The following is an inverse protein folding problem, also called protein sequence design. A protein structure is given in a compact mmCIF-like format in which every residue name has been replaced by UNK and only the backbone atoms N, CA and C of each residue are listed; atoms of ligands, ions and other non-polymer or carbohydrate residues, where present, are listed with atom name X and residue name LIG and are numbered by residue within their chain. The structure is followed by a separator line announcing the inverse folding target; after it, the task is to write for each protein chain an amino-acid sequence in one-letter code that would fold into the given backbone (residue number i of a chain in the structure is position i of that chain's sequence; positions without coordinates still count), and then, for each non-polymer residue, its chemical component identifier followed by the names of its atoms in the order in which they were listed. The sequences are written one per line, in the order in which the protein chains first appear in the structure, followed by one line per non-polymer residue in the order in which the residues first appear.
data_IF_197222748355
#
_entry.id   IF_197222748355
#
_cell.length_a   1.000
_cell.length_b   1.000
_cell.length_c   1.000
_cell.angle_alpha   90.00
_cell.angle_beta   90.00
_cell.angle_gamma   90.00
#
_symmetry.space_group_name_H-M   'P 1'
#
loop_
_entity.id
_entity.type
_entity.pdbx_description
1 polymer ?
#
# COMPACT_ATOMS: atom_id res chain seq x y z
N UNK A 1 30.15 55.97 37.52
CA UNK A 1 29.41 55.71 36.24
C UNK A 1 28.94 54.43 35.82
N UNK A 2 27.53 54.44 35.05
CA UNK A 2 26.63 53.69 34.35
C UNK A 2 27.28 52.90 33.05
N UNK A 3 27.71 51.75 32.80
CA UNK A 3 26.92 51.06 31.66
C UNK A 3 26.41 49.70 32.07
N UNK A 4 25.27 49.62 31.89
CA UNK A 4 24.45 47.90 31.27
C UNK A 4 25.17 47.53 30.20
N UNK A 5 25.16 46.68 30.19
CA UNK A 5 25.40 46.25 28.67
C UNK A 5 25.00 44.49 28.67
N UNK A 6 24.10 43.55 28.94
CA UNK A 6 23.20 43.34 27.85
C UNK A 6 23.88 41.79 27.28
N UNK A 7 23.19 40.23 28.25
CA UNK A 7 22.92 39.62 27.85
C UNK A 7 22.30 39.36 26.21
N UNK A 8 22.99 38.41 25.40
CA UNK A 8 22.41 37.74 24.35
C UNK A 8 22.42 36.15 24.16
N UNK A 9 21.75 35.72 25.00
CA UNK A 9 21.51 34.52 24.97
C UNK A 9 21.03 33.87 23.62
N UNK A 10 22.17 33.38 22.50
CA UNK A 10 21.21 33.08 21.49
C UNK A 10 21.10 31.39 21.69
N UNK A 11 19.50 31.67 22.22
CA UNK A 11 18.94 30.02 21.85
C UNK A 11 19.12 29.89 19.92
N UNK A 12 19.77 28.91 20.38
CA UNK A 12 19.96 27.84 18.70
C UNK A 12 18.47 26.90 18.36
N UNK A 13 17.63 26.96 18.22
CA UNK A 13 16.46 26.77 18.15
C UNK A 13 16.93 25.51 16.85
N UNK A 14 17.70 24.78 17.32
CA UNK A 14 17.59 23.28 16.86
C UNK A 14 16.46 22.80 16.17
N UNK A 15 16.46 22.67 14.57
CA UNK A 15 15.04 22.18 14.12
C UNK A 15 15.25 20.65 14.62
N UNK A 16 14.09 20.12 15.09
CA UNK A 16 13.90 19.29 15.27
C UNK A 16 13.25 18.61 14.12
N UNK A 17 14.15 17.63 13.82
CA UNK A 17 13.99 16.75 12.52
C UNK A 17 13.20 15.50 13.36
N UNK A 18 11.89 15.74 13.22
CA UNK A 18 10.94 14.74 13.24
C UNK A 18 11.50 13.51 12.06
N UNK A 19 12.25 12.85 12.45
CA UNK A 19 12.57 11.56 11.91
C UNK A 19 11.52 10.94 11.39
N UNK A 20 10.59 10.77 10.34
CA UNK A 20 9.11 10.13 10.19
C UNK A 20 9.76 9.19 10.65
N UNK A 21 8.88 7.97 11.31
CA UNK A 21 9.11 7.05 11.80
C UNK A 21 8.43 6.06 9.90
N UNK A 22 9.75 5.51 9.77
CA UNK A 22 9.81 4.77 8.52
C UNK A 22 9.01 3.66 8.99
N UNK A 23 8.01 3.16 8.45
CA UNK A 23 7.16 1.91 8.92
C UNK A 23 8.03 1.43 7.60
N UNK A 24 8.95 0.45 8.00
CA UNK A 24 9.55 -0.48 7.31
C UNK A 24 8.59 -1.46 6.95
N UNK A 25 7.26 -1.40 6.03
CA UNK A 25 6.76 -2.08 5.51
C UNK A 25 7.90 -3.71 4.67
N UNK A 26 7.35 -4.67 5.50
CA UNK A 26 8.65 -5.54 4.56
C UNK A 26 8.18 -6.68 3.20
N UNK A 27 7.36 -5.25 2.58
CA UNK A 27 6.96 -5.72 1.51
C UNK A 27 8.16 -6.72 -0.16
N UNK A 28 7.61 -8.39 -0.10
CA UNK A 28 8.28 -8.78 -1.20
C UNK A 28 8.11 -8.43 -2.56
N UNK A 29 9.57 -8.22 -2.66
CA UNK A 29 9.88 -8.08 -4.38
C UNK A 29 9.48 -8.96 -5.25
N UNK A 30 8.60 -8.50 -5.88
CA UNK A 30 8.10 -9.86 -7.08
C UNK A 30 9.22 -9.78 -8.20
N UNK A 31 9.35 -11.20 -8.86
CA UNK A 31 10.25 -10.90 -9.40
C UNK A 31 9.39 -10.97 -11.37
N UNK A 32 8.37 -11.60 -10.79
CA UNK A 32 8.00 -11.07 -12.54
C UNK A 32 6.50 -9.88 -12.27
N UNK A 33 6.84 -8.87 -12.99
CA UNK A 33 5.76 -7.21 -12.73
C UNK A 33 4.89 -7.17 -13.99
N UNK A 34 4.48 -6.77 -13.97
CA UNK A 34 2.92 -5.56 -14.77
C UNK A 34 4.07 -5.06 -15.98
N UNK A 35 3.85 -5.23 -17.39
CA UNK A 35 4.66 -4.51 -18.80
C UNK A 35 6.17 -6.06 -19.18
N UNK A 36 6.10 -6.83 -17.90
CA UNK A 36 7.07 -8.07 -19.02
C UNK A 36 6.27 -8.83 -19.58
N UNK A 37 6.80 -9.58 -20.73
CA UNK A 37 6.26 -10.81 -21.91
C UNK A 37 5.80 -11.57 -21.08
N UNK A 38 6.48 -12.23 -19.67
CA UNK A 38 5.84 -13.32 -19.13
C UNK A 38 4.81 -13.24 -17.97
N UNK A 39 4.48 -11.80 -17.90
CA UNK A 39 3.65 -11.37 -16.92
C UNK A 39 1.88 -12.35 -17.04
N UNK A 40 1.91 -12.33 -18.39
CA UNK A 40 0.37 -13.09 -18.51
C UNK A 40 0.61 -14.52 -18.30
N UNK A 41 1.66 -14.93 -18.09
CA UNK A 41 2.02 -16.47 -18.10
C UNK A 41 1.84 -16.47 -16.38
N UNK A 42 2.20 -15.34 -15.14
CA UNK A 42 2.35 -15.32 -13.85
C UNK A 42 0.65 -15.19 -13.46
N UNK A 43 0.20 -14.41 -14.38
CA UNK A 43 -1.60 -14.00 -14.16
C UNK A 43 -2.29 -15.53 -14.20
N UNK A 44 -2.08 -16.30 -15.44
CA UNK A 44 -2.56 -16.76 -15.75
C UNK A 44 -2.32 -18.97 -14.34
N UNK A 45 -1.22 -18.66 -13.76
CA UNK A 45 -0.93 -19.33 -12.52
C UNK A 45 -1.42 -19.01 -11.64
N UNK A 46 -1.58 -17.70 -11.13
CA UNK A 46 -2.47 -16.72 -9.93
C UNK A 46 -4.06 -17.86 -10.12
N UNK A 47 -4.79 -17.28 -11.16
CA UNK A 47 -5.87 -17.93 -11.68
C UNK A 47 -6.29 -19.41 -11.20
N UNK A 48 -5.37 -19.97 -11.54
CA UNK A 48 -5.42 -21.50 -11.38
C UNK A 48 -5.27 -21.94 -9.77
N UNK A 49 -4.36 -21.19 -9.14
CA UNK A 49 -3.91 -21.50 -7.65
C UNK A 49 -5.30 -21.17 -7.07
N UNK A 50 -5.85 -19.87 -7.40
CA UNK A 50 -6.86 -18.91 -6.83
C UNK A 50 -8.34 -20.47 -7.00
N UNK A 51 -8.57 -20.81 -7.81
CA UNK A 51 -9.53 -21.56 -8.29
C UNK A 51 -9.23 -23.55 -7.35
N UNK A 52 -7.61 -23.56 -7.06
CA UNK A 52 -7.83 -24.73 -6.46
C UNK A 52 -7.42 -24.49 -5.11
N UNK A 53 -7.56 -23.01 -4.24
CA UNK A 53 -7.02 -22.95 -3.31
C UNK A 53 -8.53 -23.27 -2.51
N UNK A 54 -8.08 -24.43 -1.49
CA UNK A 54 -9.36 -24.65 -0.34
C UNK A 54 -8.80 -25.26 0.47
N UNK A 55 -9.36 -25.17 1.80
CA UNK A 55 -10.66 -24.83 2.35
C UNK A 55 -10.58 -23.10 2.42
N UNK A 56 -11.53 -22.95 2.84
CA UNK A 56 -12.24 -21.35 2.75
C UNK A 56 -11.06 -20.03 3.49
N UNK A 57 -10.56 -20.65 4.98
CA UNK A 57 -9.13 -20.18 5.23
C UNK A 57 -7.90 -20.20 4.67
N UNK A 58 -7.64 -21.38 3.87
CA UNK A 58 -6.62 -20.78 2.93
C UNK A 58 -7.13 -19.94 1.83
N UNK A 59 -7.88 -19.89 1.05
CA UNK A 59 -8.53 -19.09 0.36
C UNK A 59 -8.14 -17.80 0.51
N UNK A 60 -8.72 -17.44 1.76
CA UNK A 60 -8.40 -15.72 2.41
C UNK A 60 -6.89 -15.67 2.29
N UNK A 61 -6.45 -16.73 3.42
CA UNK A 61 -4.54 -16.48 3.11
C UNK A 61 -4.26 -16.31 1.81
N UNK A 62 -4.28 -16.97 0.81
CA UNK A 62 -4.49 -17.02 -0.51
C UNK A 62 -4.18 -15.23 -1.47
N UNK A 63 -5.50 -14.92 -0.60
CA UNK A 63 -6.10 -13.71 -1.50
C UNK A 63 -5.56 -12.16 -0.80
N UNK A 64 -5.14 -12.25 0.65
CA UNK A 64 -3.89 -11.20 1.36
C UNK A 64 -2.71 -11.35 0.65
N UNK A 65 -2.12 -12.61 -0.13
CA UNK A 65 -0.81 -12.50 -0.38
C UNK A 65 -1.34 -11.94 -1.25
N UNK A 66 -1.27 -12.65 -2.25
CA UNK A 66 -2.30 -12.03 -3.62
C UNK A 66 -2.62 -10.55 -3.80
N UNK A 67 -3.05 -9.98 -2.92
CA UNK A 67 -3.39 -8.53 -2.15
C UNK A 67 -1.71 -7.42 -1.84
N UNK A 68 -0.84 -8.23 -0.97
CA UNK A 68 0.60 -8.22 -0.76
C UNK A 68 1.27 -8.07 -2.45
N UNK A 69 1.10 -8.88 -3.10
CA UNK A 69 1.43 -9.15 -4.40
C UNK A 69 1.27 -7.75 -5.21
N UNK A 70 0.22 -7.14 -5.22
CA UNK A 70 -0.36 -6.42 -6.05
C UNK A 70 0.00 -4.97 -5.77
N UNK A 71 0.73 -4.89 -4.42
CA UNK A 71 1.31 -3.53 -3.88
C UNK A 71 2.60 -3.39 -4.15
N UNK A 72 3.23 -4.74 -4.21
CA UNK A 72 4.88 -5.08 -4.62
C UNK A 72 5.11 -4.83 -6.15
N UNK A 73 3.78 -4.90 -6.79
CA UNK A 73 3.77 -4.97 -8.33
C UNK A 73 4.04 -3.20 -8.50
N UNK A 74 2.87 -2.13 -7.69
CA UNK A 74 2.78 -0.94 -7.91
C UNK A 74 3.82 -0.34 -7.49
N UNK A 75 4.47 -0.80 -6.34
CA UNK A 75 5.80 0.09 -5.80
C UNK A 75 6.85 -0.60 -7.21
N UNK A 76 6.61 -1.19 -7.36
CA UNK A 76 7.88 -1.65 -8.52
C UNK A 76 7.43 -1.14 -10.05
N UNK A 77 6.54 -0.46 -10.18
CA UNK A 77 6.19 0.77 -11.56
C UNK A 77 6.35 1.94 -10.89
N UNK A 78 6.61 2.11 -9.91
CA UNK A 78 6.07 3.76 -9.91
C UNK A 78 8.16 3.79 -9.58
N UNK A 79 8.74 3.38 -9.05
CA UNK A 79 10.11 3.30 -8.33
C UNK A 79 11.00 2.69 -9.61
N UNK A 80 10.43 2.19 -10.55
CA UNK A 80 11.23 2.09 -11.76
C UNK A 80 10.83 3.04 -13.43
N UNK A 81 9.47 3.99 -12.90
CA UNK A 81 9.43 4.52 -13.87
C UNK A 81 8.38 4.42 -14.50
N UNK A 82 8.14 3.37 -14.88
CA UNK A 82 7.32 2.58 -15.89
C UNK A 82 5.66 2.92 -15.61
N UNK A 83 5.64 3.85 -15.65
CA UNK A 83 3.93 4.46 -16.28
C UNK A 83 3.29 3.53 -16.28
N UNK A 84 3.34 3.56 -17.68
CA UNK A 84 2.43 2.43 -18.90
C UNK A 84 0.99 1.37 -18.00
N UNK A 85 2.23 1.11 -17.43
CA UNK A 85 1.01 -0.25 -16.56
C UNK A 85 -0.09 0.40 -15.23
N UNK A 86 0.60 1.17 -14.73
CA UNK A 86 -0.48 1.66 -13.35
C UNK A 86 -1.26 1.49 -13.58
N UNK A 87 -2.08 2.45 -14.12
CA UNK A 87 -3.23 2.18 -14.37
C UNK A 87 -4.12 1.01 -13.70
N UNK A 88 -3.70 -0.41 -14.80
CA UNK A 88 -4.23 -1.21 -14.63
C UNK A 88 -3.61 -2.26 -13.10
N UNK A 89 -2.29 -1.71 -12.74
CA UNK A 89 -2.04 -2.17 -11.61
C UNK A 89 -2.89 -1.99 -10.41
N UNK A 90 -3.34 -0.46 -10.61
CA UNK A 90 -4.07 0.33 -9.68
C UNK A 90 -5.80 -0.45 -9.53
N UNK A 91 -6.10 -0.55 -10.86
CA UNK A 91 -7.70 -1.46 -10.46
C UNK A 91 -7.37 -2.24 -9.87
N UNK A 92 -6.28 -3.61 -10.48
CA UNK A 92 -6.05 -4.57 -10.02
C UNK A 92 -6.18 -4.75 -8.14
N UNK A 93 -5.14 -3.68 -7.91
CA UNK A 93 -4.97 -3.52 -6.20
C UNK A 93 -6.23 -3.24 -5.88
N UNK A 94 -6.89 -2.40 -5.99
CA UNK A 94 -8.58 -2.53 -5.77
C UNK A 94 -9.19 -3.25 -5.92
N UNK A 95 -9.59 -3.72 -6.78
CA UNK A 95 -10.00 -5.15 -6.94
C UNK A 95 -9.93 -6.56 -6.21
N UNK A 96 -8.46 -6.43 -5.61
CA UNK A 96 -8.08 -7.77 -5.09
C UNK A 96 -8.11 -7.07 -3.47
N UNK A 97 -8.10 -6.19 -3.46
CA UNK A 97 -8.73 -5.37 -1.76
C UNK A 97 -10.02 -5.86 -1.43
N UNK A 98 -11.17 -5.21 -2.50
CA UNK A 98 -12.32 -6.24 -2.18
C UNK A 98 -12.71 -7.29 -1.86
N UNK A 99 -11.91 -8.42 -3.36
CA UNK A 99 -12.00 -9.74 -2.70
C UNK A 99 -11.69 -10.58 -1.53
N UNK A 100 -10.59 -9.21 -1.13
CA UNK A 100 -9.97 -10.30 0.28
C UNK A 100 -11.01 -10.12 1.84
N UNK A 101 -11.45 -8.91 1.53
CA UNK A 101 -12.49 -8.28 2.70
C UNK A 101 -14.14 -9.21 2.58
N UNK A 102 -14.18 -9.36 1.38
CA UNK A 102 -15.28 -10.33 0.94
C UNK A 102 -15.15 -11.74 1.59
N UNK A 103 -13.72 -12.14 1.21
CA UNK A 103 -13.31 -13.51 2.22
C UNK A 103 -13.31 -13.59 3.21
N UNK A 104 -12.74 -12.38 4.04
CA UNK A 104 -12.76 -12.68 5.23
C UNK A 104 -14.32 -12.50 6.26
N UNK A 105 -15.10 -11.76 5.51
CA UNK A 105 -16.64 -11.46 5.84
C UNK A 105 -17.37 -13.23 6.15
N UNK A 106 -16.93 -13.62 5.05
CA UNK A 106 -17.06 -14.84 5.06
C UNK A 106 -16.69 -15.95 6.05
N UNK A 107 -15.39 -15.80 6.71
CA UNK A 107 -14.69 -16.51 7.57
C UNK A 107 -15.24 -16.69 8.93
N UNK A 108 -15.95 -15.46 9.26
CA UNK A 108 -16.41 -14.95 10.62
C UNK A 108 -15.02 -15.27 11.49
N UNK A 109 -13.99 -14.24 10.67
CA UNK A 109 -12.79 -14.32 11.67
C UNK A 109 -12.80 -13.35 12.58
N UNK A 110 -12.25 -13.36 13.99
CA UNK A 110 -11.78 -12.45 14.63
C UNK A 110 -10.89 -11.61 14.67
N UNK A 111 -9.86 -12.46 13.16
CA UNK A 111 -8.76 -11.50 13.33
C UNK A 111 -9.09 -9.80 12.01
N UNK A 112 -10.19 -9.34 12.88
CA UNK A 112 -10.22 -7.89 11.92
C UNK A 112 -9.16 -6.65 12.78
N UNK A 113 -8.61 -6.93 13.34
CA UNK A 113 -7.73 -6.00 13.79
C UNK A 113 -5.73 -5.97 12.92
N UNK A 114 -5.69 -7.46 13.11
CA UNK A 114 -4.93 -7.72 12.07
C UNK A 114 -4.63 -7.30 10.65
N UNK A 115 -6.24 -7.16 9.99
CA UNK A 115 -6.28 -6.65 8.55
C UNK A 115 -6.21 -5.05 8.72
N UNK A 116 -6.70 -4.80 9.73
CA UNK A 116 -6.76 -3.20 9.66
C UNK A 116 -5.11 -2.77 9.70
N UNK A 117 -4.66 -3.09 10.61
CA UNK A 117 -2.98 -2.61 10.22
C UNK A 117 -1.90 -3.13 9.53
N UNK A 118 -2.69 -4.14 8.46
CA UNK A 118 -2.06 -4.50 7.08
C UNK A 118 -2.88 -3.14 6.31
N UNK A 119 -3.89 -2.79 6.20
CA UNK A 119 -4.48 -1.83 5.33
C UNK A 119 -3.53 -0.43 5.64
N UNK A 120 -3.45 0.06 6.81
CA UNK A 120 -2.73 1.42 7.15
C UNK A 120 -1.33 1.16 7.09
N UNK A 121 -0.86 -0.05 7.12
CA UNK A 121 1.00 -0.23 6.53
C UNK A 121 0.71 0.23 4.74
N UNK A 122 -0.55 -0.32 4.00
CA UNK A 122 -0.57 -0.41 2.91
C UNK A 122 -0.57 1.38 2.06
N UNK A 123 -1.61 1.54 2.69
CA UNK A 123 -1.67 3.11 2.74
C UNK A 123 -0.54 4.04 3.11
N UNK A 124 0.27 4.06 4.20
CA UNK A 124 1.01 4.68 3.76
C UNK A 124 2.03 4.67 2.95
N UNK A 125 2.38 3.38 2.50
CA UNK A 125 3.18 2.79 1.34
C UNK A 125 2.64 3.29 -0.14
N UNK A 126 1.42 3.16 -0.39
CA UNK A 126 0.65 3.54 -1.39
C UNK A 126 0.38 5.55 -1.20
N UNK A 127 1.00 6.17 -0.39
CA UNK A 127 0.73 7.57 0.15
C UNK A 127 1.95 8.23 -0.61
N UNK A 128 3.25 7.31 0.07
CA UNK A 128 5.26 7.38 -0.45
C UNK A 128 4.82 7.68 -2.18
N UNK A 129 4.18 6.28 -2.55
CA UNK A 129 4.15 6.04 -3.92
C UNK A 129 3.41 7.24 -4.91
N UNK A 130 2.43 7.81 -4.02
CA UNK A 130 2.19 8.51 -4.94
C UNK A 130 2.37 9.97 -5.28
N UNK A 131 2.88 10.79 -3.86
CA UNK A 131 3.94 11.90 -3.21
C UNK A 131 5.20 11.70 -5.02
N UNK A 132 5.36 10.49 -5.62
CA UNK A 132 6.57 10.38 -6.57
C UNK A 132 5.49 11.13 -7.84
N UNK A 133 4.14 11.59 -7.87
CA UNK A 133 3.70 12.10 -9.16
C UNK A 133 2.91 13.47 -8.28
N UNK A 134 3.17 14.30 -9.64
CA UNK A 134 2.47 15.80 -9.35
C UNK A 134 0.95 15.10 -9.20
N UNK A 135 0.16 16.52 -8.07
CA UNK A 135 -1.18 15.97 -7.73
C UNK A 135 -2.13 15.88 -8.46
N UNK A 136 -1.77 16.65 -10.16
CA UNK A 136 -2.82 17.32 -10.64
C UNK A 136 -2.69 16.11 -12.40
N UNK A 137 -1.93 14.86 -11.34
CA UNK A 137 -1.42 13.91 -12.62
C UNK A 137 -2.71 12.60 -12.53
N UNK A 138 -2.73 11.93 -13.36
CA UNK A 138 -3.96 10.84 -13.52
C UNK A 138 -3.09 9.52 -12.61
N UNK A 139 -2.16 9.59 -12.65
CA UNK A 139 -0.79 8.26 -11.89
C UNK A 139 -1.17 8.65 -10.00
N UNK A 140 -1.48 10.12 -9.96
CA UNK A 140 -1.39 10.93 -8.46
C UNK A 140 -2.95 10.41 -8.16
N UNK A 141 -3.35 10.60 -8.90
CA UNK A 141 -5.37 10.48 -8.75
C UNK A 141 -5.88 8.68 -8.52
N UNK A 142 -5.02 7.71 -9.46
CA UNK A 142 -5.01 6.35 -9.34
C UNK A 142 -4.43 5.72 -7.67
N UNK A 143 -3.56 6.54 -7.45
CA UNK A 143 -2.73 5.87 -6.09
C UNK A 143 -3.94 6.63 -5.16
N UNK A 144 -4.29 7.52 -4.84
CA UNK A 144 -4.96 8.03 -4.05
C UNK A 144 -6.47 6.98 -4.24
N UNK A 145 -7.01 6.99 -5.02
CA UNK A 145 -7.83 6.12 -5.11
C UNK A 145 -8.00 4.43 -4.54
N UNK A 146 -6.79 4.53 -4.83
CA UNK A 146 -6.48 2.82 -3.87
C UNK A 146 -6.10 3.11 -2.39
N UNK A 147 -5.84 4.62 -1.87
CA UNK A 147 -6.05 4.70 -0.44
C UNK A 147 -7.71 5.11 0.04
N UNK A 148 -8.42 5.30 -1.17
CA UNK A 148 -9.88 5.61 -0.39
C UNK A 148 -10.35 4.47 -0.38
N UNK A 149 -10.05 3.41 -1.39
CA UNK A 149 -10.44 2.05 -1.40
C UNK A 149 -10.56 1.27 -0.17
N UNK A 150 -8.98 1.62 0.49
CA UNK A 150 -8.68 0.65 1.55
C UNK A 150 -9.24 1.42 2.46
N UNK A 151 -9.24 2.82 2.68
CA UNK A 151 -10.80 3.32 3.51
C UNK A 151 -11.98 2.59 3.87
N UNK A 152 -12.02 2.81 2.58
CA UNK A 152 -13.76 2.35 2.47
C UNK A 152 -14.09 0.77 2.94
N UNK A 153 -13.15 0.10 2.72
CA UNK A 153 -12.74 -1.03 3.05
C UNK A 153 -13.04 -1.25 4.43
N UNK A 154 -11.62 -0.97 5.10
CA UNK A 154 -11.86 -0.74 6.40
C UNK A 154 -12.94 -0.48 7.52
N UNK A 155 -13.53 0.56 7.01
CA UNK A 155 -14.47 1.33 7.45
C UNK A 155 -15.37 -0.25 7.52
N UNK A 156 -15.70 -0.85 6.33
CA UNK A 156 -17.18 -2.07 6.08
C UNK A 156 -16.17 -3.61 7.07
N UNK A 157 -15.32 -3.60 7.57
CA UNK A 157 -14.56 -4.36 8.02
C UNK A 157 -14.76 -4.11 10.09
N UNK A 158 -14.97 -2.67 10.11
CA UNK A 158 -15.57 -2.32 11.84
C UNK A 158 -16.74 -2.90 12.11
N UNK A 159 -17.73 -2.79 11.17
CA UNK A 159 -19.23 -2.49 11.38
C UNK A 159 -19.04 -4.20 11.46
#
# INVERSE_FOLDING_TARGET
MIRKLLLILSLLAFPVITTAQESSLDLKTERINPGQSIYSIKRLVEKVQEKLTFPQEKKVAFEGKLLERRLSELNFLVNNKKVTPIERASQRFSAQAGVYVEGLEKLDSNNKEGVFKTFEDYKNLLGTLRDNFPANSAYWLLLQQNIDTLNILSDKIKD
#
